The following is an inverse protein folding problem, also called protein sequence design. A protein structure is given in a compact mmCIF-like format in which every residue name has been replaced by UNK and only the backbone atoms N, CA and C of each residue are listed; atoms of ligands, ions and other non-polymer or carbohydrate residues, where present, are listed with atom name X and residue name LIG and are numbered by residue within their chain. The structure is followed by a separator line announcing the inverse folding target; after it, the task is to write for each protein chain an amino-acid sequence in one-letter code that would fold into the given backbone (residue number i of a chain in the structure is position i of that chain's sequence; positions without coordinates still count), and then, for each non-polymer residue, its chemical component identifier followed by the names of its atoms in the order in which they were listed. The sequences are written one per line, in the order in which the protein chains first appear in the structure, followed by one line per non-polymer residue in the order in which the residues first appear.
data_IF_188879184280
#
_entry.id   IF_188879184280
#
_cell.length_a   1.000
_cell.length_b   1.000
_cell.length_c   1.000
_cell.angle_alpha   90.00
_cell.angle_beta   90.00
_cell.angle_gamma   90.00
#
_symmetry.space_group_name_H-M   'P 1'
#
loop_
_entity.id
_entity.type
_entity.pdbx_description
1 polymer ?
#
# COMPACT_ATOMS: atom_id res chain seq x y z
N UNK A 1 11.81 -10.27 66.10
CA UNK A 1 12.64 -10.11 64.62
C UNK A 1 11.86 -11.79 63.46
N UNK A 2 10.80 -12.00 64.73
CA UNK A 2 10.06 -13.09 64.07
C UNK A 2 8.39 -12.66 63.18
N UNK A 3 8.41 -11.37 62.62
CA UNK A 3 7.40 -11.06 61.77
C UNK A 3 8.01 -11.03 60.63
N UNK A 4 9.15 -10.71 60.56
CA UNK A 4 10.33 -11.01 59.22
C UNK A 4 10.18 -12.79 58.76
N UNK A 5 10.38 -13.63 59.61
CA UNK A 5 10.58 -14.77 58.89
C UNK A 5 9.65 -15.19 58.32
N UNK A 6 8.23 -15.00 58.81
CA UNK A 6 7.01 -15.25 58.26
C UNK A 6 6.68 -14.44 57.19
N UNK A 7 7.27 -13.80 56.82
CA UNK A 7 7.01 -12.73 55.45
C UNK A 7 7.94 -13.38 54.34
N UNK A 8 8.98 -13.76 54.39
CA UNK A 8 10.25 -14.84 53.26
C UNK A 8 9.25 -15.58 52.55
N UNK A 9 8.39 -16.76 52.86
CA UNK A 9 7.68 -17.28 52.31
C UNK A 9 6.07 -17.15 51.12
N UNK A 10 5.99 -15.95 51.41
CA UNK A 10 5.12 -15.08 50.64
C UNK A 10 5.90 -14.61 49.98
N UNK A 11 7.45 -13.86 50.01
CA UNK A 11 7.74 -13.55 48.94
C UNK A 11 8.66 -13.94 48.14
N UNK A 12 8.62 -15.03 48.32
CA UNK A 12 9.12 -16.47 47.31
C UNK A 12 8.06 -16.88 46.32
N UNK A 13 6.49 -16.60 46.72
CA UNK A 13 5.57 -16.70 46.19
C UNK A 13 5.35 -15.89 45.58
N UNK A 14 6.05 -14.90 45.46
CA UNK A 14 5.80 -13.63 44.63
C UNK A 14 6.89 -13.49 43.76
N UNK A 15 7.65 -13.81 43.85
CA UNK A 15 8.93 -14.03 43.14
C UNK A 15 8.50 -14.97 41.86
N UNK A 16 8.10 -16.15 42.44
CA UNK A 16 7.82 -17.40 41.82
C UNK A 16 6.65 -17.10 40.65
N UNK A 17 5.45 -16.52 41.05
CA UNK A 17 4.52 -16.38 40.07
C UNK A 17 4.89 -14.92 39.36
N UNK A 18 5.38 -14.09 39.83
CA UNK A 18 6.22 -12.99 38.72
C UNK A 18 7.38 -13.74 37.61
N UNK A 19 7.87 -14.81 38.10
CA UNK A 19 9.21 -15.35 36.98
C UNK A 19 7.90 -16.10 36.30
N UNK A 20 7.08 -16.82 36.93
CA UNK A 20 6.14 -17.77 36.21
C UNK A 20 5.31 -17.00 34.97
N UNK A 21 4.80 -15.89 35.11
CA UNK A 21 3.95 -14.89 34.44
C UNK A 21 4.97 -14.64 33.50
N UNK A 22 6.30 -13.98 33.62
CA UNK A 22 7.90 -13.25 32.99
C UNK A 22 7.72 -14.94 32.09
N UNK A 23 8.03 -15.75 32.13
CA UNK A 23 8.56 -17.01 31.44
C UNK A 23 6.82 -17.25 30.53
N UNK A 24 5.38 -17.23 31.01
CA UNK A 24 4.52 -17.49 30.51
C UNK A 24 4.16 -16.52 29.21
N UNK A 25 4.70 -15.17 29.18
CA UNK A 25 3.95 -13.66 28.73
C UNK A 25 5.07 -13.53 27.73
N UNK A 26 6.52 -13.66 28.36
CA UNK A 26 7.65 -12.70 27.24
C UNK A 26 8.23 -13.63 26.92
N UNK A 27 8.47 -14.96 27.19
CA UNK A 27 8.77 -16.21 26.59
C UNK A 27 7.82 -16.81 25.21
N UNK A 28 7.13 -16.78 25.29
CA UNK A 28 6.30 -16.81 24.21
C UNK A 28 6.34 -15.76 23.39
N UNK A 29 7.20 -15.90 22.65
CA UNK A 29 7.08 -15.60 21.09
C UNK A 29 5.91 -15.81 20.77
N UNK A 30 5.02 -15.02 20.14
CA UNK A 30 4.08 -15.80 19.01
C UNK A 30 5.31 -16.39 18.34
N UNK A 31 4.26 -17.96 18.31
CA UNK A 31 5.01 -18.20 16.69
C UNK A 31 4.79 -17.35 15.63
N UNK A 32 5.78 -16.80 14.97
CA UNK A 32 5.12 -15.64 14.01
C UNK A 32 4.60 -16.67 12.88
N UNK A 33 3.44 -16.13 12.81
CA UNK A 33 2.88 -16.98 11.45
C UNK A 33 4.41 -16.78 10.13
N UNK A 34 4.83 -18.03 9.54
CA UNK A 34 5.86 -18.13 8.51
C UNK A 34 5.31 -16.88 7.95
N UNK A 35 6.37 -15.43 8.27
CA UNK A 35 6.78 -14.52 7.75
C UNK A 35 6.53 -14.90 6.28
N UNK A 36 5.69 -14.82 5.01
CA UNK A 36 5.54 -15.08 3.77
C UNK A 36 6.33 -14.50 2.94
N UNK A 37 7.84 -14.13 3.41
CA UNK A 37 8.71 -13.52 2.60
C UNK A 37 8.63 -13.69 0.81
N UNK A 38 7.87 -13.12 0.30
CA UNK A 38 7.43 -13.40 -1.17
C UNK A 38 9.03 -13.17 -2.16
N UNK A 39 9.79 -13.97 -2.64
CA UNK A 39 10.69 -14.03 -3.36
C UNK A 39 10.33 -13.04 -4.84
N UNK A 40 10.33 -12.23 -4.64
CA UNK A 40 9.42 -11.14 -5.52
C UNK A 40 10.61 -11.33 -7.11
N UNK A 41 11.92 -11.72 -7.20
CA UNK A 41 13.15 -11.65 -7.76
C UNK A 41 12.47 -13.23 -8.68
N UNK A 42 11.77 -13.89 -7.97
CA UNK A 42 11.47 -15.43 -8.94
C UNK A 42 10.16 -15.24 -9.64
N UNK A 43 9.54 -14.35 -9.24
CA UNK A 43 7.95 -13.68 -9.69
C UNK A 43 8.32 -12.53 -11.10
N UNK A 44 9.28 -11.79 -11.29
CA UNK A 44 9.87 -11.26 -12.13
C UNK A 44 10.21 -12.47 -13.61
N UNK A 45 10.95 -13.33 -13.04
CA UNK A 45 11.62 -14.18 -13.87
C UNK A 45 10.59 -15.08 -14.63
N UNK A 46 9.59 -15.39 -14.73
CA UNK A 46 8.41 -15.75 -14.61
C UNK A 46 7.28 -15.11 -15.81
N UNK A 47 7.30 -14.02 -15.21
CA UNK A 47 6.71 -12.95 -16.69
C UNK A 47 7.30 -12.77 -18.13
N UNK A 48 8.54 -13.35 -18.12
CA UNK A 48 9.39 -13.57 -19.14
C UNK A 48 9.22 -14.59 -20.42
N UNK A 49 8.55 -15.78 -19.81
CA UNK A 49 8.69 -16.54 -20.26
C UNK A 49 6.87 -16.95 -21.41
N UNK A 50 6.86 -16.34 -22.65
CA UNK A 50 6.50 -16.97 -23.74
C UNK A 50 5.41 -17.50 -23.98
N UNK A 51 4.53 -17.20 -23.58
CA UNK A 51 2.95 -17.60 -23.67
C UNK A 51 3.25 -18.54 -25.01
N UNK A 52 3.13 -20.00 -24.68
CA UNK A 52 2.85 -20.93 -25.46
C UNK A 52 1.41 -21.12 -25.65
N UNK A 53 0.93 -20.59 -27.21
CA UNK A 53 -0.64 -21.26 -27.37
C UNK A 53 -0.67 -22.61 -27.97
N UNK A 54 -1.35 -22.93 -26.94
CA UNK A 54 -2.40 -24.43 -27.02
C UNK A 54 -3.56 -23.72 -27.82
N UNK A 55 -4.12 -24.97 -29.17
CA UNK A 55 -5.17 -24.37 -29.51
C UNK A 55 -6.67 -24.83 -28.91
N UNK A 56 -7.25 -23.98 -28.49
CA UNK A 56 -8.86 -24.34 -27.87
C UNK A 56 -9.43 -24.28 -28.97
N UNK A 57 -10.10 -25.40 -29.27
CA UNK A 57 -10.93 -25.74 -30.58
C UNK A 57 -12.52 -25.30 -30.10
N UNK A 58 -12.96 -24.53 -30.79
CA UNK A 58 -14.17 -24.00 -30.88
C UNK A 58 -14.98 -24.70 -31.12
N UNK A 59 -15.95 -25.43 -30.49
CA UNK A 59 -17.46 -25.80 -31.11
C UNK A 59 -18.20 -24.97 -31.11
N UNK A 60 -18.60 -24.36 -32.22
CA UNK A 60 -19.90 -23.41 -32.69
C UNK A 60 -21.16 -23.95 -31.63
N UNK A 61 -21.57 -23.42 -30.44
CA UNK A 61 -22.92 -23.45 -30.61
C UNK A 61 -23.55 -21.85 -30.23
N UNK A 62 -24.89 -21.67 -31.26
CA UNK A 62 -25.46 -20.96 -31.31
C UNK A 62 -26.26 -20.06 -30.21
N UNK A 63 -26.22 -18.69 -29.90
CA UNK A 63 -26.55 -17.90 -29.13
C UNK A 63 -28.11 -17.95 -28.67
N UNK A 64 -28.68 -18.37 -27.28
CA UNK A 64 -29.88 -18.22 -27.36
C UNK A 64 -30.44 -16.78 -26.78
N UNK A 65 -31.48 -16.34 -27.84
CA UNK A 65 -32.23 -14.75 -27.34
C UNK A 65 -31.78 -13.93 -25.99
N UNK A 66 -31.66 -12.78 -26.49
CA UNK A 66 -32.36 -11.49 -25.64
C UNK A 66 -32.92 -11.86 -24.47
N UNK A 67 -32.27 -11.83 -23.28
CA UNK A 67 -32.79 -11.49 -21.98
C UNK A 67 -31.65 -9.98 -21.81
N UNK A 68 -33.25 -8.50 -21.74
CA UNK A 68 -32.51 -7.35 -21.51
C UNK A 68 -31.46 -7.41 -20.07
N UNK A 69 -30.46 -8.02 -20.36
CA UNK A 69 -30.25 -7.41 -19.15
C UNK A 69 -29.91 -6.01 -18.65
N UNK A 70 -30.61 -5.71 -17.19
CA UNK A 70 -30.85 -4.94 -16.53
C UNK A 70 -29.47 -3.84 -16.81
N UNK A 71 -29.47 -3.02 -17.31
CA UNK A 71 -28.51 -1.95 -17.71
C UNK A 71 -28.38 -1.49 -16.00
N UNK A 72 -26.84 -1.90 -15.25
CA UNK A 72 -26.89 -1.39 -13.88
C UNK A 72 -26.57 0.10 -13.98
N UNK A 73 -27.71 0.16 -13.36
CA UNK A 73 -27.82 1.79 -12.81
C UNK A 73 -26.33 2.30 -12.59
N UNK A 74 -25.72 3.19 -13.09
CA UNK A 74 -24.79 3.78 -12.60
C UNK A 74 -25.14 4.46 -11.34
N UNK A 75 -24.88 3.70 -10.30
CA UNK A 75 -25.05 4.23 -8.90
C UNK A 75 -24.09 5.75 -8.62
N UNK A 76 -25.38 6.50 -8.68
CA UNK A 76 -24.92 7.57 -8.15
C UNK A 76 -24.21 7.89 -7.04
N UNK A 77 -23.06 8.32 -7.30
CA UNK A 77 -22.01 8.36 -6.01
C UNK A 77 -22.71 9.20 -4.76
N UNK A 78 -22.56 8.40 -3.58
CA UNK A 78 -23.12 8.94 -2.77
C UNK A 78 -22.47 10.71 -2.09
N UNK A 79 -23.20 11.53 -2.25
CA UNK A 79 -22.90 12.75 -1.74
C UNK A 79 -22.01 12.86 -0.86
N UNK A 80 -21.18 12.06 -0.20
CA UNK A 80 -20.31 12.18 0.62
C UNK A 80 -19.00 11.38 -0.24
N UNK A 81 -19.45 10.32 -1.48
CA UNK A 81 -18.31 10.23 -1.74
C UNK A 81 -17.96 11.35 -3.05
N UNK A 82 -18.65 12.06 -3.78
CA UNK A 82 -18.65 13.26 -4.12
C UNK A 82 -17.94 14.16 -3.51
N UNK A 83 -17.93 14.35 -2.53
CA UNK A 83 -17.09 15.57 -1.72
C UNK A 83 -15.80 14.96 -1.16
N UNK A 84 -15.82 13.62 -1.53
CA UNK A 84 -14.28 13.32 -1.05
C UNK A 84 -13.74 13.47 -2.36
N UNK A 85 -13.98 12.97 -3.59
CA UNK A 85 -13.44 13.43 -4.66
C UNK A 85 -13.62 14.98 -5.44
N UNK A 86 -14.52 15.88 -4.84
CA UNK A 86 -14.47 16.84 -5.24
C UNK A 86 -12.75 17.71 -4.12
N UNK A 87 -12.95 17.35 -3.21
CA UNK A 87 -11.62 17.52 -2.29
C UNK A 87 -10.33 17.02 -2.60
N UNK A 88 -10.14 15.77 -3.69
CA UNK A 88 -9.34 14.87 -3.90
C UNK A 88 -8.76 16.25 -5.09
N UNK A 89 -9.54 16.27 -6.09
CA UNK A 89 -9.08 17.49 -6.90
C UNK A 89 -8.48 18.44 -6.84
N UNK A 90 -8.94 19.54 -6.03
CA UNK A 90 -9.05 20.62 -5.28
C UNK A 90 -7.71 20.03 -4.55
N UNK A 91 -7.34 19.42 -4.08
CA UNK A 91 -5.60 19.52 -2.99
C UNK A 91 -4.57 18.70 -4.05
N UNK A 92 -5.17 18.50 -5.30
CA UNK A 92 -4.37 17.48 -6.72
C UNK A 92 -4.01 18.84 -7.84
N UNK A 93 -5.10 19.82 -7.81
CA UNK A 93 -4.60 21.34 -8.65
C UNK A 93 -3.67 21.83 -7.54
N UNK A 94 -3.99 21.64 -6.54
CA UNK A 94 -2.92 22.88 -5.79
C UNK A 94 -1.52 22.32 -5.71
N UNK A 95 -1.65 20.46 -5.16
CA UNK A 95 -0.12 20.33 -5.54
C UNK A 95 0.84 20.20 -7.01
N UNK A 96 0.00 20.45 -8.37
CA UNK A 96 0.71 20.39 -9.06
C UNK A 96 0.81 21.77 -9.47
N UNK A 97 0.21 22.96 -9.01
CA UNK A 97 0.85 24.35 -8.57
C UNK A 97 1.97 24.56 -8.09
N UNK A 98 2.15 23.69 -6.97
CA UNK A 98 2.82 24.42 -6.39
C UNK A 98 4.19 23.40 -6.76
N UNK A 99 3.89 22.30 -6.82
CA UNK A 99 5.27 21.17 -7.84
C UNK A 99 5.70 22.13 -8.68
N UNK A 100 4.99 22.85 -9.78
CA UNK A 100 5.47 23.09 -10.86
C UNK A 100 6.23 24.26 -10.53
N UNK A 101 6.08 25.20 -9.67
CA UNK A 101 6.62 26.22 -9.03
C UNK A 101 7.62 25.60 -8.54
N UNK A 102 8.08 24.50 -7.54
CA UNK A 102 9.46 24.46 -7.24
C UNK A 102 10.23 24.05 -8.18
N UNK A 103 10.08 22.44 -9.04
CA UNK A 103 10.35 22.00 -10.41
C UNK A 103 11.10 22.80 -10.95
N UNK A 104 9.86 24.22 -11.72
CA UNK A 104 10.67 24.82 -12.51
C UNK A 104 10.01 24.47 -13.68
N UNK A 105 9.19 25.47 -15.28
CA UNK A 105 8.89 24.89 -16.05
C UNK A 105 10.03 23.50 -16.91
N UNK A 106 11.17 23.94 -16.67
CA UNK A 106 11.83 23.12 -17.48
C UNK A 106 12.00 21.89 -17.62
N UNK A 107 11.60 21.23 -15.93
CA UNK A 107 11.81 20.17 -15.67
C UNK A 107 10.39 19.12 -15.53
N UNK A 108 8.98 20.47 -15.55
CA UNK A 108 8.06 19.47 -15.11
C UNK A 108 7.40 18.60 -16.13
N UNK A 109 7.32 18.86 -17.19
CA UNK A 109 6.83 17.67 -18.22
C UNK A 109 7.45 16.31 -17.87
N UNK A 110 8.58 16.57 -17.58
CA UNK A 110 9.34 15.18 -17.12
C UNK A 110 9.22 14.60 -15.51
N UNK A 111 8.58 15.55 -14.54
CA UNK A 111 8.03 15.09 -13.29
C UNK A 111 6.39 14.87 -13.65
N UNK A 112 6.01 14.92 -14.93
CA UNK A 112 4.46 14.75 -14.84
C UNK A 112 4.51 12.87 -15.43
N UNK A 113 5.70 12.50 -15.98
CA UNK A 113 5.81 11.60 -17.19
C UNK A 113 6.43 10.55 -15.80
N UNK A 114 7.15 11.17 -14.73
CA UNK A 114 7.95 10.00 -13.49
C UNK A 114 6.92 9.22 -13.21
N UNK A 115 5.98 10.62 -12.81
CA UNK A 115 4.93 10.17 -11.43
C UNK A 115 3.97 9.42 -12.28
N UNK A 116 3.47 9.52 -13.27
CA UNK A 116 2.25 8.70 -13.83
C UNK A 116 3.11 7.39 -14.50
N UNK A 117 4.54 6.96 -14.79
CA UNK A 117 4.82 5.37 -14.61
C UNK A 117 5.08 5.26 -12.93
N UNK A 118 5.65 6.07 -11.97
CA UNK A 118 4.82 5.40 -10.57
C UNK A 118 3.73 5.21 -10.33
N UNK A 119 2.84 5.74 -10.71
CA UNK A 119 1.51 5.07 -10.26
C UNK A 119 1.40 3.80 -11.29
N UNK A 120 1.51 3.97 -12.45
CA UNK A 120 1.73 2.71 -13.08
C UNK A 120 1.90 1.67 -12.83
N UNK A 121 3.50 1.44 -12.30
CA UNK A 121 4.09 0.51 -11.53
C UNK A 121 3.93 0.03 -10.47
N UNK A 122 2.80 0.88 -9.57
CA UNK A 122 2.21 0.56 -8.24
C UNK A 122 1.14 0.03 -8.88
N UNK A 123 0.22 0.06 -9.78
CA UNK A 123 -0.95 -0.50 -10.25
C UNK A 123 -0.51 -1.88 -10.62
N UNK A 124 0.67 -2.32 -11.64
CA UNK A 124 1.03 -2.99 -12.02
C UNK A 124 1.72 -4.15 -10.56
N UNK A 125 2.38 -3.68 -9.84
CA UNK A 125 2.80 -4.69 -8.39
C UNK A 125 1.39 -5.42 -7.59
N UNK A 126 0.50 -4.06 -7.68
CA UNK A 126 -0.77 -4.68 -7.33
C UNK A 126 -1.56 -5.57 -8.31
N UNK A 127 -1.54 -5.54 -9.17
CA UNK A 127 -1.92 -6.12 -10.28
C UNK A 127 -1.55 -7.83 -10.12
N UNK A 128 -0.12 -8.12 -9.96
CA UNK A 128 0.87 -9.33 -10.09
C UNK A 128 0.26 -9.57 -8.56
N UNK A 129 0.30 -9.08 -7.45
CA UNK A 129 0.59 -9.32 -6.04
C UNK A 129 -1.20 -10.19 -6.02
N UNK A 130 -2.19 -9.49 -6.73
CA UNK A 130 -3.55 -9.93 -6.83
C UNK A 130 -3.80 -11.04 -7.23
N UNK A 131 -2.87 -11.08 -8.78
CA UNK A 131 -3.30 -12.87 -9.82
C UNK A 131 -2.24 -13.97 -9.06
N UNK A 132 -1.12 -13.44 -7.91
CA UNK A 132 -0.48 -14.37 -6.97
C UNK A 132 -1.35 -14.96 -6.25
N UNK A 133 -1.99 -14.11 -5.65
CA UNK A 133 -3.34 -14.33 -4.28
C UNK A 133 -3.93 -15.30 -4.70
N UNK A 134 -4.67 -15.11 -6.15
CA UNK A 134 -5.24 -15.83 -7.14
C UNK A 134 -5.10 -17.44 -7.30
N UNK A 135 -3.90 -17.68 -7.70
CA UNK A 135 -3.41 -18.99 -8.22
C UNK A 135 -2.77 -19.70 -6.77
N UNK A 136 -2.80 -19.07 -5.65
CA UNK A 136 -2.36 -19.89 -4.58
C UNK A 136 -3.49 -19.97 -3.86
N UNK A 137 -4.44 -18.96 -3.68
CA UNK A 137 -6.27 -19.38 -2.73
C UNK A 137 -6.87 -19.24 -3.17
N UNK A 138 -7.23 -19.83 -4.55
CA UNK A 138 -8.40 -19.79 -5.14
C UNK A 138 -9.20 -18.02 -5.61
N UNK A 139 -10.37 -18.48 -6.36
CA UNK A 139 -11.06 -16.64 -6.32
C UNK A 139 -11.65 -16.63 -5.08
N UNK A 140 -11.87 -17.16 -3.64
CA UNK A 140 -12.35 -16.58 -2.77
C UNK A 140 -11.68 -16.62 -1.59
N UNK A 141 -10.43 -15.64 -1.89
CA UNK A 141 -9.43 -14.94 -0.64
C UNK A 141 -10.06 -13.73 -0.55
N UNK A 142 -9.75 -13.55 0.80
CA UNK A 142 -9.85 -12.20 1.38
C UNK A 142 -9.07 -11.29 1.52
N UNK A 143 -9.12 -10.09 0.73
CA UNK A 143 -8.22 -9.05 0.75
C UNK A 143 -7.44 -8.64 2.00
N UNK A 144 -6.48 -8.76 2.10
CA UNK A 144 -5.64 -8.42 3.34
C UNK A 144 -4.62 -7.04 2.22
N UNK A 145 -4.30 -5.93 2.33
CA UNK A 145 -3.30 -5.67 2.14
C UNK A 145 -2.03 -6.22 2.98
N UNK A 146 -1.20 -6.70 2.49
CA UNK A 146 -0.27 -7.58 3.13
C UNK A 146 0.81 -6.90 3.27
N UNK A 147 1.67 -6.85 4.26
CA UNK A 147 2.88 -6.06 4.67
C UNK A 147 3.99 -5.84 3.53
N UNK A 148 4.12 -6.79 2.92
CA UNK A 148 4.75 -7.56 1.25
C UNK A 148 4.24 -6.33 0.50
N UNK A 149 3.13 -6.15 0.68
CA UNK A 149 2.76 -5.27 -0.92
C UNK A 149 3.32 -3.56 -0.04
N UNK A 150 2.71 -3.18 0.82
CA UNK A 150 3.73 -1.73 1.60
C UNK A 150 5.21 -1.96 0.90
N UNK A 151 5.47 -3.34 0.85
CA UNK A 151 7.16 -2.97 1.04
C UNK A 151 7.46 -2.94 -0.59
N UNK A 152 6.69 -3.78 -1.72
CA UNK A 152 7.20 -2.86 -2.96
C UNK A 152 6.89 -1.67 -3.45
N UNK A 153 5.66 -1.32 -2.89
CA UNK A 153 5.17 -0.15 -2.93
C UNK A 153 6.27 1.22 -2.48
N UNK A 154 6.56 0.83 -1.44
CA UNK A 154 7.94 1.44 -0.63
C UNK A 154 9.08 1.94 -1.56
N UNK A 155 9.63 0.26 -2.23
CA UNK A 155 10.47 0.17 -2.89
C UNK A 155 10.19 1.34 -4.19
N UNK A 156 8.94 1.06 -4.98
CA UNK A 156 8.79 1.67 -6.20
C UNK A 156 8.76 3.50 -6.15
N UNK A 157 8.22 3.74 -5.04
CA UNK A 157 8.29 5.30 -4.42
C UNK A 157 9.77 6.21 -4.10
N UNK A 158 10.82 4.72 -3.61
CA UNK A 158 11.81 5.42 -3.14
C UNK A 158 12.55 5.23 -4.44
N UNK A 159 12.45 4.48 -5.43
CA UNK A 159 13.35 4.80 -6.83
C UNK A 159 12.56 6.22 -7.30
N UNK A 160 11.93 6.02 -7.64
CA UNK A 160 10.87 7.73 -7.41
C UNK A 160 11.38 8.84 -7.30
N UNK A 161 11.73 8.86 -6.34
CA UNK A 161 12.51 9.90 -5.43
C UNK A 161 13.47 9.99 -5.78
N UNK A 162 14.01 9.30 -5.59
CA UNK A 162 16.07 8.93 -5.87
C UNK A 162 15.60 9.83 -7.45
N UNK A 163 15.05 9.38 -8.00
CA UNK A 163 15.67 9.94 -9.91
C UNK A 163 14.98 11.41 -9.74
N UNK A 164 14.12 11.80 -9.22
CA UNK A 164 13.15 12.82 -8.96
C UNK A 164 14.22 14.22 -8.51
N UNK A 165 15.03 13.34 -7.37
CA UNK A 165 16.22 13.80 -6.86
C UNK A 165 17.54 14.51 -7.93
N UNK A 166 17.83 13.22 -8.59
CA UNK A 166 18.83 13.71 -9.51
C UNK A 166 18.15 14.27 -10.55
N UNK A 167 16.84 14.41 -10.98
CA UNK A 167 16.44 15.56 -11.92
C UNK A 167 16.52 16.58 -11.79
N UNK A 168 16.28 16.99 -10.34
CA UNK A 168 15.49 19.06 -10.10
C UNK A 168 16.85 18.93 -9.23
N UNK A 169 17.67 18.15 -8.70
CA UNK A 169 18.94 18.61 -7.56
C UNK A 169 18.45 19.07 -6.00
N UNK A 170 19.45 19.01 -5.01
CA UNK A 170 19.52 18.52 -4.12
C UNK A 170 18.17 19.73 -3.28
N UNK A 171 18.71 21.14 -3.77
CA UNK A 171 17.93 21.93 -3.14
C UNK A 171 16.14 22.15 -3.84
N UNK A 172 16.19 22.05 -4.83
CA UNK A 172 14.56 21.66 -5.07
C UNK A 172 13.63 20.48 -4.70
N UNK A 173 14.93 19.54 -4.40
CA UNK A 173 14.15 18.28 -3.85
C UNK A 173 13.45 18.55 -1.98
N UNK A 174 14.61 19.08 -1.72
CA UNK A 174 14.36 19.51 -0.36
C UNK A 174 13.01 20.64 -0.46
N UNK A 175 12.84 21.62 -1.29
CA UNK A 175 11.46 22.45 -1.65
C UNK A 175 10.22 21.74 -1.74
N UNK A 176 10.57 20.49 -2.67
CA UNK A 176 9.46 19.87 -3.22
C UNK A 176 8.93 18.59 -1.99
N UNK A 177 10.24 18.20 -1.08
CA UNK A 177 9.50 17.34 0.12
C UNK A 177 9.01 18.51 0.88
N UNK A 178 9.20 19.90 1.55
CA UNK A 178 8.38 20.76 2.11
C UNK A 178 7.40 21.20 1.90
N UNK A 179 6.92 21.19 0.53
CA UNK A 179 5.86 21.85 -0.33
C UNK A 179 4.76 20.34 0.20
N UNK A 180 5.05 19.17 0.08
CA UNK A 180 4.57 18.01 0.15
C UNK A 180 3.63 17.96 1.46
N UNK A 181 4.78 18.26 2.49
CA UNK A 181 4.56 17.88 3.96
C UNK A 181 3.41 19.06 4.59
N UNK A 182 3.49 20.27 4.25
CA UNK A 182 2.85 21.38 4.14
C UNK A 182 1.51 20.97 3.90
N UNK A 183 1.18 20.64 2.82
CA UNK A 183 -0.19 20.14 1.87
C UNK A 183 -0.58 19.15 2.68
N UNK A 184 -0.26 17.82 3.14
CA UNK A 184 -0.44 16.96 4.02
C UNK A 184 -0.84 17.35 5.12
N UNK A 185 -0.28 18.56 6.11
CA UNK A 185 -0.65 18.66 7.46
C UNK A 185 -1.81 19.91 7.05
N UNK A 186 -1.56 20.44 6.11
CA UNK A 186 -3.17 21.44 5.89
C UNK A 186 -4.15 20.55 5.56
N UNK A 187 -4.00 19.27 5.56
CA UNK A 187 -5.18 18.28 4.66
C UNK A 187 -5.24 17.73 6.46
N UNK A 188 -4.80 17.66 7.07
CA UNK A 188 -4.80 16.70 8.55
C UNK A 188 -5.56 17.81 9.00
N UNK A 189 -5.31 19.25 9.33
CA UNK A 189 -5.95 20.34 9.93
C UNK A 189 -7.26 20.76 9.58
N UNK A 190 -7.44 20.42 8.24
CA UNK A 190 -9.11 20.71 7.49
C UNK A 190 -9.90 19.75 7.65
N UNK A 191 -8.85 18.24 8.56
CA UNK A 191 -10.15 16.94 8.64
C UNK A 191 -9.92 16.13 7.33
N UNK A 192 -9.34 16.36 6.28
CA UNK A 192 -9.08 15.43 5.15
C UNK A 192 -8.22 14.34 5.57
N UNK A 193 -7.74 13.98 6.29
CA UNK A 193 -6.73 13.08 6.38
C UNK A 193 -6.38 12.10 5.51
N UNK A 194 -7.84 11.30 5.19
CA UNK A 194 -7.88 10.74 3.94
C UNK A 194 -7.14 10.96 2.66
N UNK A 195 -6.99 12.51 2.33
CA UNK A 195 -6.27 13.00 1.25
C UNK A 195 -4.71 13.11 1.31
N UNK A 196 -3.58 12.38 1.25
CA UNK A 196 -2.88 12.75 0.81
C UNK A 196 -2.02 12.45 -0.26
N UNK A 197 -0.65 13.33 -0.54
CA UNK A 197 0.14 13.41 -1.46
C UNK A 197 1.41 12.14 -0.89
N UNK A 198 1.39 11.13 -1.32
CA UNK A 198 2.40 10.13 -0.92
C UNK A 198 3.18 9.25 -2.04
N UNK A 199 4.18 9.50 -2.03
CA UNK A 199 5.09 8.99 -2.64
C UNK A 199 6.66 8.89 -1.90
#
# INVERSE_FOLDING_TARGET
MDKFKKAIPYLLVLLFLGWASYKFFIERKPEAEPKMTLDWDQLDATSGSKAEESPVTLKKEAPPEDKPEKVREYTSLSKSEEDKFQAFDEMEKKWLLEVKTVIGDQFYAQYLEMRERNEKEKMEAYKEYHDYLRRKHGDNFKYNISEDQSIREKKINQDYLKKLLELIGETKFQAYIKARDKINEENRRAGKEFIQVEF
#
